data_IF_630507362770
#
_entry.id   IF_630507362770
#
_cell.length_a   1.000
_cell.length_b   1.000
_cell.length_c   1.000
_cell.angle_alpha   90.00
_cell.angle_beta   90.00
_cell.angle_gamma   90.00
#
_symmetry.space_group_name_H-M   'P 1'
#
loop_
_entity.id
_entity.type
_entity.pdbx_description
1 polymer ?
#
# COMPACT_ATOMS: atom_id res chain seq x y z
N UNK A 1 -29.86 53.28 -37.56
CA UNK A 1 -30.64 52.40 -38.07
C UNK A 1 -30.14 51.42 -39.19
N UNK A 2 -29.26 50.16 -38.80
CA UNK A 2 -29.57 48.53 -38.24
C UNK A 2 -29.06 47.54 -38.68
N UNK A 3 -27.65 47.58 -38.21
CA UNK A 3 -26.94 46.34 -38.78
C UNK A 3 -27.48 44.82 -38.36
N UNK A 4 -27.17 44.22 -39.26
CA UNK A 4 -27.47 42.71 -39.04
C UNK A 4 -25.85 42.19 -38.04
N UNK A 5 -26.93 41.47 -37.11
CA UNK A 5 -25.57 40.10 -36.09
C UNK A 5 -25.96 39.10 -36.70
N UNK A 6 -24.52 38.84 -37.45
CA UNK A 6 -24.36 37.22 -37.49
C UNK A 6 -24.32 36.70 -36.51
N UNK A 7 -24.86 35.73 -35.79
CA UNK A 7 -24.66 34.22 -35.38
C UNK A 7 -23.90 33.22 -34.90
N UNK A 8 -22.81 33.59 -34.47
CA UNK A 8 -21.63 32.59 -34.43
C UNK A 8 -22.34 31.14 -33.73
N UNK A 9 -22.41 29.72 -34.45
CA UNK A 9 -22.54 28.86 -33.63
C UNK A 9 -21.41 28.32 -32.49
N UNK A 10 -21.96 28.36 -31.29
CA UNK A 10 -21.11 27.51 -29.94
C UNK A 10 -21.38 26.21 -30.60
N UNK A 11 -20.12 26.17 -30.85
CA UNK A 11 -20.07 24.11 -30.55
C UNK A 11 -19.99 23.54 -29.23
N UNK A 12 -20.59 23.23 -28.93
CA UNK A 12 -20.38 22.41 -27.50
C UNK A 12 -18.91 21.00 -27.63
N UNK A 13 -18.58 21.80 -26.59
CA UNK A 13 -17.10 20.83 -25.97
C UNK A 13 -17.82 19.82 -25.08
N UNK A 14 -17.62 18.88 -24.94
CA UNK A 14 -17.34 17.73 -24.15
C UNK A 14 -16.18 18.24 -22.77
N UNK A 15 -16.79 18.45 -21.61
CA UNK A 15 -16.10 18.18 -20.34
C UNK A 15 -15.60 16.76 -20.71
N UNK A 16 -14.17 16.34 -20.62
CA UNK A 16 -13.65 15.15 -20.62
C UNK A 16 -13.12 14.96 -18.67
N UNK A 17 -13.78 14.74 -17.91
CA UNK A 17 -13.14 13.79 -17.03
C UNK A 17 -12.33 12.91 -17.23
N UNK A 18 -11.05 13.24 -16.89
CA UNK A 18 -10.15 11.83 -16.83
C UNK A 18 -10.25 10.44 -15.54
N UNK A 19 -11.56 9.93 -15.70
CA UNK A 19 -11.06 8.71 -14.98
C UNK A 19 -11.15 7.49 -15.92
N UNK A 20 -10.46 6.81 -15.19
CA UNK A 20 -9.97 5.34 -15.47
C UNK A 20 -11.36 4.51 -16.06
N UNK A 21 -11.37 4.30 -16.84
CA UNK A 21 -12.84 3.29 -16.74
C UNK A 21 -12.21 1.92 -16.98
N UNK A 22 -11.76 0.78 -16.16
CA UNK A 22 -11.95 -0.36 -16.09
C UNK A 22 -12.94 -1.02 -16.72
N UNK A 23 -12.40 -1.64 -17.78
CA UNK A 23 -13.49 -2.62 -18.38
C UNK A 23 -14.45 -3.84 -18.11
N UNK A 24 -15.15 -3.60 -17.13
CA UNK A 24 -16.20 -4.79 -16.63
C UNK A 24 -16.38 -5.52 -17.67
N UNK A 25 -16.01 -7.32 -17.74
CA UNK A 25 -16.39 -7.97 -18.92
C UNK A 25 -17.72 -8.26 -18.40
N UNK A 26 -18.50 -8.37 -19.15
CA UNK A 26 -20.20 -8.98 -19.28
C UNK A 26 -19.75 -10.25 -19.52
N UNK A 27 -19.94 -11.26 -18.64
CA UNK A 27 -20.86 -12.29 -19.00
C UNK A 27 -22.03 -12.76 -19.67
N UNK A 28 -21.86 -13.47 -21.16
CA UNK A 28 -22.98 -13.84 -21.77
C UNK A 28 -23.10 -15.26 -21.29
N UNK A 29 -24.31 -15.89 -21.24
CA UNK A 29 -24.49 -17.02 -20.71
C UNK A 29 -24.61 -18.02 -21.82
N UNK A 30 -24.19 -19.38 -21.60
CA UNK A 30 -23.63 -20.88 -22.50
C UNK A 30 -24.57 -21.02 -23.10
N UNK A 31 -24.72 -21.57 -24.39
CA UNK A 31 -25.02 -22.75 -25.30
C UNK A 31 -24.09 -23.19 -25.76
N UNK A 32 -24.20 -24.19 -26.03
CA UNK A 32 -23.84 -25.53 -27.26
C UNK A 32 -23.77 -25.96 -27.96
N UNK A 33 -22.60 -25.92 -29.09
CA UNK A 33 -22.55 -27.02 -30.15
C UNK A 33 -21.53 -27.26 -30.99
N UNK A 34 -20.61 -27.96 -30.76
CA UNK A 34 -20.26 -28.48 -32.32
C UNK A 34 -18.98 -27.71 -33.22
N UNK A 35 -17.72 -29.01 -33.01
CA UNK A 35 -16.48 -28.79 -33.84
C UNK A 35 -15.51 -27.74 -34.22
N UNK A 36 -14.51 -28.47 -33.38
CA UNK A 36 -13.52 -28.08 -34.18
C UNK A 36 -12.86 -28.40 -35.56
N UNK A 37 -11.90 -27.30 -35.74
CA UNK A 37 -10.47 -27.62 -35.69
C UNK A 37 -9.78 -26.66 -35.58
N UNK A 38 -8.15 -26.37 -35.76
CA UNK A 38 -6.90 -25.60 -35.38
C UNK A 38 -6.32 -25.42 -34.28
N UNK A 39 -5.73 -26.07 -33.64
CA UNK A 39 -4.59 -25.52 -32.18
C UNK A 39 -4.28 -24.29 -32.73
N UNK A 40 -4.62 -23.08 -32.43
CA UNK A 40 -3.53 -22.10 -32.11
C UNK A 40 -2.81 -22.23 -30.48
N UNK A 41 -1.43 -22.54 -30.52
CA UNK A 41 -0.50 -22.30 -29.54
C UNK A 41 -1.08 -20.83 -29.12
N UNK A 42 -0.68 -21.23 -27.25
CA UNK A 42 -1.66 -20.08 -26.51
C UNK A 42 0.06 -19.35 -26.76
N UNK A 43 0.49 -18.18 -27.13
CA UNK A 43 1.27 -17.02 -27.33
C UNK A 43 1.75 -16.36 -25.85
N UNK A 44 2.00 -16.73 -25.39
CA UNK A 44 2.90 -16.53 -24.10
C UNK A 44 2.93 -14.81 -24.34
N UNK A 45 2.64 -14.12 -23.74
CA UNK A 45 2.85 -12.35 -23.64
C UNK A 45 4.80 -12.39 -23.24
N UNK A 46 5.28 -12.29 -24.38
CA UNK A 46 6.80 -12.51 -24.66
C UNK A 46 7.33 -10.83 -23.87
N UNK A 47 7.44 -11.24 -22.53
CA UNK A 47 7.89 -9.65 -21.60
C UNK A 47 9.74 -9.56 -22.28
N UNK A 48 9.28 -8.16 -23.19
CA UNK A 48 11.03 -8.06 -23.35
C UNK A 48 11.29 -7.93 -24.86
N UNK A 49 10.87 -6.83 -25.67
CA UNK A 49 11.49 -6.54 -26.73
C UNK A 49 11.10 -4.54 -26.11
N UNK A 50 12.08 -3.90 -26.21
CA UNK A 50 12.57 -2.78 -26.07
C UNK A 50 12.17 -1.75 -27.48
N UNK A 51 10.62 -1.43 -27.79
CA UNK A 51 10.28 -1.66 -29.29
C UNK A 51 11.06 0.26 -29.36
N UNK A 52 11.99 -0.05 -30.20
CA UNK A 52 12.27 1.10 -30.80
C UNK A 52 11.08 2.46 -31.41
N UNK A 53 10.76 3.50 -30.06
CA UNK A 53 9.45 4.36 -30.20
C UNK A 53 9.98 5.47 -30.59
N UNK A 54 11.25 5.77 -31.39
CA UNK A 54 11.89 6.69 -31.81
C UNK A 54 10.65 7.41 -33.29
N UNK A 55 10.15 6.78 -33.72
CA UNK A 55 9.15 6.79 -35.05
C UNK A 55 7.72 7.21 -34.54
N UNK A 56 7.41 7.44 -33.07
CA UNK A 56 6.52 8.40 -32.45
C UNK A 56 6.83 9.43 -32.44
N UNK A 57 8.04 9.80 -31.86
CA UNK A 57 8.74 11.27 -31.81
C UNK A 57 8.60 11.93 -33.49
N UNK A 58 9.10 11.05 -33.98
CA UNK A 58 9.51 11.59 -35.44
C UNK A 58 8.37 12.14 -36.19
N UNK A 59 7.01 11.78 -35.62
CA UNK A 59 5.46 12.82 -36.45
C UNK A 59 5.20 13.61 -34.75
N UNK A 60 5.17 15.27 -35.44
CA UNK A 60 3.88 16.07 -35.34
C UNK A 60 3.55 16.05 -33.98
N UNK A 61 3.97 15.51 -32.41
CA UNK A 61 3.90 15.67 -31.27
C UNK A 61 4.20 16.44 -30.66
N UNK A 62 3.61 17.77 -31.23
CA UNK A 62 3.90 18.93 -30.32
C UNK A 62 3.89 18.42 -28.43
N UNK A 63 4.87 18.43 -27.70
CA UNK A 63 4.90 17.99 -26.03
C UNK A 63 3.74 18.92 -26.22
N UNK A 64 2.59 18.57 -25.23
CA UNK A 64 1.68 19.04 -24.62
C UNK A 64 2.38 20.03 -23.66
N UNK A 65 2.49 21.69 -23.90
CA UNK A 65 3.17 22.63 -22.88
C UNK A 65 1.83 22.81 -22.24
N UNK A 66 2.03 22.27 -20.62
CA UNK A 66 1.12 22.67 -19.71
C UNK A 66 0.81 24.11 -19.89
N UNK A 67 -0.09 24.82 -19.62
CA UNK A 67 -0.52 26.24 -19.53
C UNK A 67 0.18 26.71 -17.83
N UNK A 68 0.81 27.90 -18.02
CA UNK A 68 1.36 28.47 -16.79
C UNK A 68 0.27 28.66 -15.86
N UNK A 69 0.05 29.11 -14.39
CA UNK A 69 -1.18 29.60 -14.01
C UNK A 69 -1.30 30.97 -14.34
N UNK A 70 -2.61 31.31 -15.17
CA UNK A 70 -3.40 32.46 -15.19
C UNK A 70 -3.20 33.35 -14.11
N UNK A 71 -3.11 32.93 -12.99
CA UNK A 71 -3.43 34.01 -11.62
C UNK A 71 -3.84 33.14 -10.61
N UNK A 72 -3.91 33.67 -9.33
CA UNK A 72 -4.98 33.44 -8.65
C UNK A 72 -6.16 33.57 -8.87
N UNK A 73 -7.23 32.88 -8.28
CA UNK A 73 -8.92 33.47 -8.45
C UNK A 73 -9.10 34.47 -7.06
N UNK A 74 -10.35 35.18 -7.45
CA UNK A 74 -10.47 36.20 -6.56
C UNK A 74 -12.01 35.82 -5.80
N UNK A 75 -13.02 35.03 -6.21
CA UNK A 75 -14.36 35.03 -5.59
C UNK A 75 -13.89 34.57 -4.46
N UNK A 76 -15.47 34.66 -4.16
CA UNK A 76 -15.90 33.72 -2.81
C UNK A 76 -15.72 34.42 -1.34
N UNK A 77 -15.91 33.91 -0.39
CA UNK A 77 -16.01 34.54 1.40
C UNK A 77 -14.46 33.87 1.71
N UNK A 78 -13.08 34.58 1.89
CA UNK A 78 -11.98 34.54 2.55
C UNK A 78 -12.26 33.80 3.72
N UNK A 79 -11.41 32.58 4.25
CA UNK A 79 -11.46 31.34 5.08
C UNK A 79 -10.01 31.15 5.52
N UNK A 80 -9.65 30.78 6.68
CA UNK A 80 -8.24 30.40 6.63
C UNK A 80 -8.44 28.79 7.18
N UNK A 81 -7.42 27.91 6.25
CA UNK A 81 -7.27 26.73 6.79
C UNK A 81 -5.80 26.31 6.94
N UNK A 82 -6.28 24.66 7.83
CA UNK A 82 -4.85 24.15 8.15
C UNK A 82 -4.86 23.34 6.99
N UNK A 83 -3.69 23.15 6.56
CA UNK A 83 -3.28 21.70 5.65
C UNK A 83 -2.67 20.63 6.83
N UNK A 84 -2.47 19.32 6.25
CA UNK A 84 -1.61 18.91 6.57
C UNK A 84 -0.21 18.42 5.69
N UNK A 85 0.06 19.71 5.58
CA UNK A 85 1.74 19.88 4.47
C UNK A 85 2.57 20.85 6.11
N UNK A 86 3.33 20.39 5.67
CA UNK A 86 4.70 21.11 6.87
C UNK A 86 5.61 21.43 5.76
N UNK A 87 6.18 23.19 5.82
CA UNK A 87 7.07 23.34 5.21
C UNK A 87 8.54 23.05 5.62
N UNK A 88 9.13 23.12 4.30
CA UNK A 88 10.73 22.64 4.85
C UNK A 88 11.36 24.08 4.69
N UNK A 89 11.76 24.54 5.83
CA UNK A 89 12.67 25.16 6.01
C UNK A 89 14.23 25.20 5.64
N UNK A 90 14.94 23.98 5.72
CA UNK A 90 16.17 24.00 4.94
C UNK A 90 16.00 23.03 4.12
N UNK A 91 17.01 23.40 2.75
CA UNK A 91 17.33 22.04 1.81
C UNK A 91 18.54 21.73 1.83
N UNK A 92 19.23 20.94 1.22
CA UNK A 92 20.85 20.49 0.96
C UNK A 92 21.35 21.80 0.68
N UNK A 93 22.18 22.13 1.20
CA UNK A 93 23.25 23.25 0.50
C UNK A 93 24.16 23.13 -0.61
N UNK A 94 24.42 21.45 -0.17
CA UNK A 94 25.57 20.80 -1.23
C UNK A 94 24.59 20.36 -2.04
N UNK A 95 25.39 20.03 -3.20
CA UNK A 95 25.43 18.84 -4.37
C UNK A 95 25.28 17.33 -3.45
N UNK A 96 23.95 16.32 -3.67
CA UNK A 96 23.59 14.88 -3.32
C UNK A 96 24.41 14.45 -4.27
N UNK A 97 25.03 13.01 -4.07
CA UNK A 97 25.76 12.16 -4.91
C UNK A 97 24.58 10.82 -4.82
N UNK A 98 24.35 10.54 -5.85
CA UNK A 98 23.45 9.42 -6.20
C UNK A 98 24.38 8.12 -6.70
N UNK A 99 24.11 7.26 -5.95
CA UNK A 99 24.99 5.89 -5.54
C UNK A 99 24.01 4.41 -5.72
N UNK A 100 24.32 3.76 -6.98
CA UNK A 100 23.62 2.48 -7.28
C UNK A 100 24.12 1.57 -6.94
N UNK A 101 23.36 0.63 -5.74
CA UNK A 101 23.50 -0.65 -5.30
C UNK A 101 22.73 -1.83 -6.20
N UNK A 102 23.84 -2.52 -6.50
CA UNK A 102 23.41 -3.99 -7.02
C UNK A 102 22.37 -4.85 -6.55
N UNK A 103 21.91 -4.40 -5.25
CA UNK A 103 20.90 -5.59 -4.43
C UNK A 103 19.10 -5.09 -4.39
N UNK A 104 18.69 -5.75 -5.08
CA UNK A 104 17.50 -5.65 -4.31
C UNK A 104 16.66 -5.71 -2.91
N UNK A 105 16.83 -4.72 -2.27
CA UNK A 105 15.60 -5.12 -1.21
C UNK A 105 16.62 -5.62 0.13
N UNK A 106 17.62 -5.47 0.66
CA UNK A 106 17.78 -5.58 2.04
C UNK A 106 18.60 -4.86 3.01
N UNK A 107 18.07 -4.57 3.90
CA UNK A 107 18.70 -3.38 4.76
C UNK A 107 20.00 -4.04 5.39
N UNK A 108 21.15 -3.48 5.04
CA UNK A 108 22.40 -3.41 5.40
C UNK A 108 23.30 -2.83 6.22
N UNK A 109 23.65 -2.67 7.33
CA UNK A 109 24.52 -2.32 8.47
C UNK A 109 25.79 -1.70 7.82
N UNK A 110 25.79 -0.47 6.91
CA UNK A 110 27.30 -0.70 6.68
C UNK A 110 28.05 -0.38 7.93
N UNK A 111 28.79 -0.94 7.77
CA UNK A 111 30.82 -1.05 9.14
C UNK A 111 31.57 -1.34 8.06
N UNK A 112 33.04 -0.40 7.91
CA UNK A 112 34.00 -0.36 7.95
C UNK A 112 34.78 0.34 6.61
N UNK A 113 35.92 0.67 6.42
CA UNK A 113 36.87 1.07 5.67
C UNK A 113 36.87 1.59 4.09
N UNK A 114 37.07 2.64 4.31
CA UNK A 114 36.98 3.11 2.50
C UNK A 114 38.26 3.01 1.81
N UNK A 115 38.61 2.22 0.81
CA UNK A 115 39.43 2.36 -0.30
C UNK A 115 38.58 2.58 -1.44
N UNK A 116 39.41 3.48 -2.61
CA UNK A 116 38.77 4.56 -3.64
C UNK A 116 37.87 5.09 -3.54
N UNK A 117 37.94 6.12 -4.35
CA UNK A 117 37.57 7.92 -4.40
C UNK A 117 36.34 7.40 -4.68
N UNK A 118 35.29 8.94 -4.91
CA UNK A 118 34.18 9.04 -5.68
C UNK A 118 33.75 8.55 -6.31
N UNK A 119 33.95 8.05 -7.41
CA UNK A 119 33.76 7.21 -8.50
C UNK A 119 33.00 5.60 -7.57
N UNK A 120 33.78 4.89 -7.11
CA UNK A 120 33.19 3.70 -6.55
C UNK A 120 33.75 3.57 -4.80
N UNK A 121 32.67 3.40 -4.08
CA UNK A 121 32.95 2.48 -2.91
C UNK A 121 32.81 1.52 -3.01
N UNK A 122 33.72 0.34 -2.51
CA UNK A 122 33.61 -1.39 -1.67
C UNK A 122 33.57 -1.18 -0.48
N UNK A 123 32.16 -1.57 0.11
CA UNK A 123 32.29 -1.89 1.49
C UNK A 123 32.05 -3.15 2.07
N UNK A 124 32.64 -4.01 3.44
CA UNK A 124 32.11 -5.61 3.59
C UNK A 124 31.00 -4.87 4.45
N UNK A 125 30.13 -5.78 4.29
CA UNK A 125 28.93 -6.02 5.04
C UNK A 125 28.66 -7.07 6.05
N UNK A 126 28.41 -7.08 6.86
CA UNK A 126 28.10 -8.14 8.09
C UNK A 126 26.24 -7.85 7.89
N UNK A 127 25.60 -9.40 8.63
CA UNK A 127 24.41 -9.06 8.63
C UNK A 127 24.30 -8.98 10.02
N UNK A 128 23.34 -8.35 10.63
CA UNK A 128 22.63 -8.35 12.12
C UNK A 128 22.80 -10.00 12.82
N UNK A 129 22.22 -10.91 11.85
CA UNK A 129 22.13 -12.21 11.84
C UNK A 129 23.27 -12.74 12.50
N UNK A 130 24.22 -12.36 12.26
CA UNK A 130 25.83 -12.73 12.37
C UNK A 130 26.10 -11.96 13.39
N UNK A 131 26.26 -11.19 14.02
CA UNK A 131 26.46 -9.85 14.52
C UNK A 131 26.12 -9.66 16.24
N UNK A 132 25.22 -10.45 16.49
CA UNK A 132 24.66 -10.41 18.06
C UNK A 132 25.43 -11.46 18.82
N UNK A 133 25.11 -11.60 20.18
CA UNK A 133 25.90 -12.93 20.97
C UNK A 133 25.82 -14.26 20.47
N UNK A 134 24.67 -14.38 19.47
CA UNK A 134 24.43 -15.55 19.36
C UNK A 134 25.05 -16.02 18.00
N UNK A 135 26.32 -15.72 17.89
CA UNK A 135 27.42 -15.94 16.71
C UNK A 135 28.24 -17.21 17.35
N UNK A 136 27.31 -18.22 17.62
CA UNK A 136 28.20 -19.50 18.63
C UNK A 136 28.10 -20.67 17.78
N UNK A 137 28.44 -20.77 16.75
CA UNK A 137 28.58 -22.14 16.08
C UNK A 137 30.18 -21.94 15.30
N UNK A 138 30.88 -22.57 16.03
CA UNK A 138 32.59 -22.70 15.39
C UNK A 138 32.32 -22.87 13.61
N UNK A 139 31.26 -23.64 13.22
CA UNK A 139 31.54 -24.27 12.21
C UNK A 139 30.84 -23.42 11.21
N UNK A 140 30.32 -22.12 10.97
CA UNK A 140 29.97 -21.36 9.88
C UNK A 140 30.30 -20.11 9.90
N UNK A 141 31.69 -19.53 9.73
CA UNK A 141 32.09 -18.61 9.24
C UNK A 141 31.13 -17.33 8.80
N UNK A 142 31.02 -15.73 9.36
CA UNK A 142 30.05 -14.89 9.32
C UNK A 142 29.87 -15.30 7.49
N UNK A 143 28.45 -14.60 6.86
CA UNK A 143 28.64 -14.26 5.64
C UNK A 143 28.79 -12.43 5.35
N UNK A 144 29.84 -12.57 4.53
CA UNK A 144 30.72 -11.65 4.01
C UNK A 144 29.92 -11.45 3.02
N UNK A 145 29.16 -10.05 2.64
CA UNK A 145 28.94 -9.69 1.23
C UNK A 145 29.59 -8.56 1.27
N UNK A 146 30.17 -8.79 -0.42
CA UNK A 146 30.73 -7.54 -0.99
C UNK A 146 30.04 -6.36 -1.57
N UNK A 147 29.87 -5.02 -1.48
CA UNK A 147 28.79 -4.27 -1.88
C UNK A 147 29.80 -3.31 -2.53
N UNK A 148 29.31 -3.79 -4.04
CA UNK A 148 30.00 -2.38 -4.94
C UNK A 148 29.42 -1.30 -5.38
N UNK A 149 29.51 -0.04 -4.82
CA UNK A 149 28.87 1.71 -4.80
C UNK A 149 28.91 2.08 -5.95
N UNK A 150 28.36 2.10 -6.84
CA UNK A 150 28.85 3.16 -8.03
C UNK A 150 27.87 4.27 -8.29
N UNK A 151 28.81 5.63 -8.65
CA UNK A 151 28.45 7.09 -8.51
C UNK A 151 27.47 6.97 -10.17
N UNK A 152 26.01 7.27 -10.07
CA UNK A 152 25.36 6.91 -11.16
C UNK A 152 25.09 9.11 -11.52
N UNK A 153 24.44 9.25 -10.08
CA UNK A 153 24.42 11.09 -10.80
C UNK A 153 25.33 12.09 -9.26
N UNK A 154 25.04 13.11 -9.94
CA UNK A 154 25.25 14.20 -9.04
C UNK A 154 24.71 15.10 -9.07
N UNK A 155 23.36 15.60 -8.13
CA UNK A 155 22.22 16.28 -7.72
C UNK A 155 22.45 17.77 -7.52
N UNK A 156 22.45 18.57 -8.63
CA UNK A 156 22.57 20.14 -8.07
C UNK A 156 21.29 20.89 -7.60
N UNK A 157 21.37 21.00 -6.11
CA UNK A 157 20.75 21.02 -5.46
C UNK A 157 20.35 22.81 -5.34
N UNK A 158 21.30 23.42 -5.96
CA UNK A 158 21.03 24.58 -6.40
C UNK A 158 19.94 25.10 -7.72
N UNK A 159 20.35 24.05 -8.40
CA UNK A 159 18.96 24.46 -9.70
C UNK A 159 17.85 24.17 -9.01
N UNK A 160 17.74 22.90 -7.71
CA UNK A 160 16.13 22.66 -7.05
C UNK A 160 15.67 23.94 -6.87
N UNK A 161 16.80 24.92 -5.59
CA UNK A 161 16.05 25.93 -5.20
C UNK A 161 15.70 26.88 -6.14
N UNK A 162 16.48 27.26 -7.54
CA UNK A 162 16.13 27.83 -8.64
C UNK A 162 14.07 27.57 -9.01
N UNK A 163 14.56 26.37 -9.19
CA UNK A 163 13.08 25.87 -9.76
C UNK A 163 11.97 26.07 -8.47
N UNK A 164 11.65 25.96 -7.48
CA UNK A 164 10.92 26.36 -6.19
C UNK A 164 10.72 27.58 -6.59
N UNK A 165 12.21 28.29 -6.76
CA UNK A 165 11.95 29.99 -6.56
C UNK A 165 11.13 30.74 -8.19
N UNK A 166 10.80 29.66 -9.11
CA UNK A 166 10.26 29.62 -9.82
C UNK A 166 10.84 30.51 -11.44
N UNK A 167 12.32 30.36 -11.07
CA UNK A 167 13.24 31.03 -11.84
C UNK A 167 14.03 29.71 -12.66
N UNK A 168 13.47 28.87 -12.67
CA UNK A 168 14.58 27.49 -13.56
C UNK A 168 13.16 26.82 -14.18
N UNK A 169 13.56 25.35 -15.32
CA UNK A 169 12.62 25.13 -16.01
C UNK A 169 12.28 23.38 -15.21
N UNK A 170 11.73 22.68 -14.92
CA UNK A 170 11.64 21.41 -14.56
C UNK A 170 12.51 20.45 -15.23
N UNK A 171 14.10 20.19 -14.66
CA UNK A 171 14.25 19.24 -15.62
C UNK A 171 14.75 18.04 -14.66
N UNK A 172 15.53 16.98 -15.51
CA UNK A 172 15.53 15.90 -14.78
C UNK A 172 16.43 16.22 -13.56
N UNK A 173 17.18 16.56 -13.47
CA UNK A 173 18.05 17.28 -12.30
C UNK A 173 17.35 17.30 -11.06
N UNK A 174 16.41 18.47 -11.09
CA UNK A 174 15.37 18.91 -10.54
C UNK A 174 14.44 17.80 -10.06
N UNK A 175 13.49 16.85 -11.21
CA UNK A 175 12.51 15.86 -10.58
C UNK A 175 13.51 14.98 -9.42
N UNK A 176 14.91 14.62 -9.77
CA UNK A 176 15.82 13.31 -9.47
C UNK A 176 16.02 14.30 -7.91
N UNK A 177 16.44 15.29 -7.92
CA UNK A 177 16.36 16.30 -6.56
C UNK A 177 14.96 16.45 -5.72
N UNK A 178 13.71 16.23 -5.88
CA UNK A 178 12.94 16.09 -5.47
C UNK A 178 12.49 14.59 -5.15
N UNK A 179 12.92 14.02 -5.58
CA UNK A 179 12.63 12.55 -5.41
C UNK A 179 13.77 11.83 -4.03
N UNK A 180 15.21 12.32 -4.32
CA UNK A 180 15.89 12.36 -3.49
C UNK A 180 15.72 13.07 -1.42
N UNK A 181 14.90 14.46 -1.81
CA UNK A 181 14.55 14.63 -0.36
C UNK A 181 13.39 14.25 0.02
N UNK A 182 12.54 13.08 -0.80
CA UNK A 182 11.44 12.61 -0.19
C UNK A 182 12.06 11.16 0.12
N UNK A 183 13.11 10.22 -0.58
CA UNK A 183 14.11 9.15 0.32
C UNK A 183 14.54 9.39 1.02
N UNK A 184 15.07 10.63 1.49
CA UNK A 184 16.38 11.00 2.62
C UNK A 184 15.27 11.60 3.84
N UNK A 185 14.07 11.97 3.27
CA UNK A 185 12.80 12.39 4.82
C UNK A 185 12.37 10.85 5.52
N UNK A 186 12.68 9.61 4.50
CA UNK A 186 11.42 8.16 4.37
C UNK A 186 12.78 7.10 5.30
N UNK A 187 13.95 7.79 5.10
CA UNK A 187 14.81 6.74 5.46
C UNK A 187 15.14 6.73 7.05
N UNK A 188 15.01 7.30 8.03
CA UNK A 188 14.99 7.08 9.10
C UNK A 188 13.52 5.87 9.87
N UNK A 189 12.06 6.58 9.37
CA UNK A 189 10.74 6.16 9.13
C UNK A 189 10.91 4.60 9.09
N UNK A 190 11.43 4.09 7.60
CA UNK A 190 11.63 2.73 7.45
C UNK A 190 12.79 1.75 7.37
N UNK A 191 13.56 2.44 8.74
CA UNK A 191 14.64 1.36 9.78
C UNK A 191 13.68 1.05 10.30
N UNK A 192 12.71 1.90 11.34
CA UNK A 192 12.29 1.76 12.44
C UNK A 192 10.93 1.21 12.52
N UNK A 193 10.04 0.95 11.20
CA UNK A 193 8.72 0.67 11.23
C UNK A 193 8.26 0.32 9.90
N UNK A 194 7.25 -1.12 9.71
CA UNK A 194 7.15 -1.61 8.29
C UNK A 194 6.93 -0.57 7.36
N UNK A 195 7.58 -0.45 6.44
CA UNK A 195 7.41 0.11 5.23
C UNK A 195 6.47 -0.43 4.32
N UNK A 196 5.21 0.14 4.10
CA UNK A 196 4.39 0.07 2.68
C UNK A 196 4.25 0.80 1.59
N UNK A 197 4.77 1.19 0.92
CA UNK A 197 4.91 2.15 -0.30
C UNK A 197 5.40 3.55 0.59
N UNK A 198 4.52 4.42 0.28
CA UNK A 198 5.17 5.77 1.34
C UNK A 198 4.28 5.73 2.78
N UNK A 199 3.85 4.66 3.24
CA UNK A 199 3.27 4.76 4.64
C UNK A 199 4.42 3.80 5.46
N UNK A 200 4.42 4.31 6.54
CA UNK A 200 5.48 3.78 7.81
C UNK A 200 4.02 2.88 8.65
N UNK A 201 3.84 1.68 9.12
CA UNK A 201 2.98 1.29 10.20
C UNK A 201 3.65 0.75 11.64
N UNK A 202 3.19 0.56 12.34
CA UNK A 202 3.58 0.04 13.90
C UNK A 202 1.79 -0.96 14.28
N UNK A 203 2.44 -1.88 15.26
CA UNK A 203 1.32 -2.22 16.03
C UNK A 203 0.62 -1.99 17.26
N UNK A 204 1.42 -0.67 17.86
CA UNK A 204 1.11 -0.01 18.84
C UNK A 204 -0.23 0.56 18.68
N UNK A 205 -0.79 0.81 17.65
CA UNK A 205 -2.44 1.73 17.38
C UNK A 205 -2.93 0.63 16.37
N UNK A 206 -3.51 -0.50 17.17
CA UNK A 206 -3.63 -2.12 16.32
C UNK A 206 -5.47 -2.48 16.60
N UNK A 207 -6.14 -2.75 15.99
CA UNK A 207 -7.27 -3.58 16.26
C UNK A 207 -7.51 -4.73 15.81
N UNK A 208 -8.17 -5.53 16.18
CA UNK A 208 -8.64 -6.76 15.15
C UNK A 208 -9.92 -6.93 14.11
N UNK A 209 -9.68 -7.27 13.12
CA UNK A 209 -10.57 -7.06 12.04
C UNK A 209 -11.47 -8.34 12.24
N UNK A 210 -10.56 -9.41 13.00
CA UNK A 210 -11.74 -11.07 12.31
C UNK A 210 -10.47 -11.56 11.51
N UNK A 211 -10.67 -12.86 11.62
CA UNK A 211 -10.27 -14.10 10.69
C UNK A 211 -9.14 -14.30 10.54
N UNK A 212 -8.27 -13.69 11.77
CA UNK A 212 -6.73 -13.66 11.39
C UNK A 212 -6.33 -12.31 10.89
N UNK A 213 -6.70 -10.89 10.69
CA UNK A 213 -6.58 -9.76 10.55
C UNK A 213 -6.69 -9.12 11.46
N UNK A 214 -5.43 -8.08 11.67
CA UNK A 214 -5.87 -6.79 11.70
C UNK A 214 -5.71 -5.47 11.23
N UNK A 215 -5.91 -4.34 11.70
CA UNK A 215 -5.85 -3.21 11.74
C UNK A 215 -4.67 -2.52 12.07
N UNK A 216 -3.43 -2.39 10.94
CA UNK A 216 -2.79 -1.18 12.28
C UNK A 216 -2.26 0.53 11.36
N UNK A 217 -2.56 0.84 12.30
CA UNK A 217 -2.50 2.70 12.61
C UNK A 217 -0.97 2.89 11.69
N UNK A 218 -1.23 3.98 10.97
CA UNK A 218 0.37 4.33 10.43
C UNK A 218 0.26 5.93 9.97
N UNK A 219 1.53 6.30 9.24
CA UNK A 219 1.81 7.28 8.60
C UNK A 219 2.35 7.10 7.23
N UNK A 220 1.42 8.04 6.45
CA UNK A 220 1.41 8.08 5.03
C UNK A 220 2.60 9.80 5.00
N UNK A 221 3.89 9.91 4.17
CA UNK A 221 5.15 10.35 4.46
C UNK A 221 5.35 10.83 2.36
N UNK A 222 4.63 12.26 2.44
CA UNK A 222 5.59 12.30 0.97
C UNK A 222 6.23 13.99 0.97
N UNK A 223 7.21 14.00 0.33
CA UNK A 223 8.34 15.50 0.31
C UNK A 223 7.18 15.75 -1.35
N UNK A 224 6.93 17.21 -1.41
CA UNK A 224 6.40 17.50 -2.50
C UNK A 224 6.87 19.21 -2.94
N UNK A 225 7.25 19.70 -3.98
CA UNK A 225 7.12 21.12 -4.64
C UNK A 225 5.88 21.61 -4.96
N UNK A 226 6.40 22.90 -3.93
CA UNK A 226 5.66 24.20 -4.19
C UNK A 226 5.38 25.28 -4.48
N UNK A 227 5.29 26.45 -5.20
CA UNK A 227 5.81 27.60 -5.22
C UNK A 227 6.92 28.36 -3.99
N UNK A 228 8.38 28.91 -4.22
CA UNK A 228 8.78 28.93 -3.17
C UNK A 228 9.30 27.86 -2.39
N UNK A 229 8.97 26.83 -2.19
CA UNK A 229 9.37 25.52 -1.14
C UNK A 229 8.95 24.30 -1.33
N UNK A 230 9.88 23.93 -0.87
CA UNK A 230 9.43 22.10 -0.68
C UNK A 230 8.52 21.98 0.47
N UNK A 231 7.47 20.81 0.38
CA UNK A 231 6.70 21.12 1.45
C UNK A 231 6.25 19.39 1.73
N UNK A 232 6.55 18.86 2.72
CA UNK A 232 6.12 17.46 3.28
C UNK A 232 4.98 17.36 3.75
N UNK A 233 4.22 16.52 3.11
CA UNK A 233 3.07 16.15 3.08
C UNK A 233 2.78 14.64 4.47
N UNK A 234 2.01 14.95 5.42
CA UNK A 234 2.24 13.95 6.07
C UNK A 234 0.47 13.96 6.52
N UNK A 235 0.30 12.48 6.47
CA UNK A 235 -1.23 11.82 7.16
C UNK A 235 -1.52 10.31 7.69
N UNK A 236 -2.38 10.35 8.15
CA UNK A 236 -2.73 9.31 8.83
C UNK A 236 -3.06 7.74 7.71
N UNK A 237 -2.48 6.71 8.08
CA UNK A 237 -3.39 5.82 7.17
C UNK A 237 -3.27 4.43 8.05
N UNK A 238 -3.90 3.47 7.63
CA UNK A 238 -3.90 2.48 7.82
C UNK A 238 -4.65 0.88 7.11
N UNK A 239 -3.77 0.46 7.40
CA UNK A 239 -4.05 -1.06 6.40
C UNK A 239 -4.26 -2.58 7.15
N UNK A 240 -4.23 -3.42 6.37
CA UNK A 240 -4.55 -4.77 7.33
C UNK A 240 -3.09 -5.21 7.17
N UNK A 241 -2.59 -6.35 8.74
CA UNK A 241 -1.63 -6.88 8.89
C UNK A 241 -2.22 -8.26 8.80
N UNK A 242 -1.29 -9.40 9.12
CA UNK A 242 -1.59 -10.62 9.36
C UNK A 242 -1.55 -10.81 10.85
N UNK A 243 -2.31 -11.08 12.13
CA UNK A 243 -2.18 -11.06 13.35
C UNK A 243 -1.22 -12.26 13.38
N UNK A 244 0.05 -11.63 14.52
CA UNK A 244 0.97 -12.33 14.94
C UNK A 244 0.66 -13.68 16.27
N UNK A 245 1.34 -13.92 16.32
CA UNK A 245 1.49 -15.29 17.59
C UNK A 245 1.53 -16.89 16.99
N UNK A 246 0.58 -17.57 17.62
CA UNK A 246 0.29 -19.02 17.73
C UNK A 246 -0.50 -19.26 16.23
N UNK A 247 0.06 -20.17 15.69
CA UNK A 247 -0.46 -20.91 14.31
C UNK A 247 -1.63 -21.28 14.77
N UNK A 248 -1.91 -21.98 15.64
CA UNK A 248 -2.85 -22.69 15.87
C UNK A 248 -4.31 -21.74 16.66
N UNK A 249 -4.32 -20.49 17.03
CA UNK A 249 -4.63 -19.43 17.63
C UNK A 249 -5.37 -18.75 16.15
N UNK A 250 -4.45 -18.76 15.11
CA UNK A 250 -4.68 -17.83 14.30
C UNK A 250 -5.97 -19.11 13.16
N UNK A 251 -5.50 -20.06 13.35
CA UNK A 251 -6.52 -20.95 12.87
C UNK A 251 -7.87 -21.21 13.62
N UNK A 252 -7.62 -21.30 14.30
CA UNK A 252 -9.12 -21.05 15.28
C UNK A 252 -10.00 -19.76 14.76
N UNK A 253 -9.32 -19.19 15.04
CA UNK A 253 -9.78 -17.64 14.81
C UNK A 253 -10.49 -17.48 13.28
N UNK A 254 -9.39 -17.75 12.67
CA UNK A 254 -9.86 -17.91 10.79
C UNK A 254 -11.09 -18.80 10.68
N UNK A 255 -11.04 -20.05 11.42
CA UNK A 255 -11.88 -21.20 11.11
C UNK A 255 -13.75 -21.01 11.87
N UNK A 256 -13.39 -19.87 12.58
CA UNK A 256 -14.83 -19.61 13.58
C UNK A 256 -14.76 -20.90 14.63
N UNK A 257 -13.42 -21.73 14.87
CA UNK A 257 -13.70 -22.34 15.94
C UNK A 257 -13.73 -21.63 17.47
N UNK A 258 -14.05 -22.32 18.79
CA UNK A 258 -14.08 -21.50 20.22
C UNK A 258 -12.70 -21.86 20.64
N UNK A 259 -11.59 -22.13 20.11
CA UNK A 259 -10.40 -22.19 20.38
C UNK A 259 -9.70 -22.80 19.88
N UNK A 260 -8.53 -23.15 19.54
CA UNK A 260 -7.50 -24.22 19.92
C UNK A 260 -8.10 -25.58 19.74
N UNK A 261 -9.06 -25.61 21.67
CA UNK A 261 -8.95 -26.90 21.36
C UNK A 261 -9.94 -27.65 20.59
N UNK A 262 -10.78 -26.98 19.63
CA UNK A 262 -11.60 -27.70 18.80
C UNK A 262 -11.16 -28.13 17.44
N UNK A 263 -10.04 -27.58 17.31
CA UNK A 263 -9.09 -27.89 16.10
C UNK A 263 -8.43 -29.24 16.47
N UNK A 264 -8.22 -29.38 17.85
CA UNK A 264 -7.53 -30.52 18.56
C UNK A 264 -8.25 -31.81 17.77
N UNK A 265 -9.51 -31.71 17.63
CA UNK A 265 -10.16 -32.94 17.46
C UNK A 265 -10.33 -33.26 15.51
N UNK A 266 -9.23 -32.75 14.92
CA UNK A 266 -9.41 -32.58 13.37
C UNK A 266 -9.72 -31.40 12.64
N UNK A 267 -9.37 -30.95 11.59
CA UNK A 267 -9.81 -29.69 11.01
C UNK A 267 -11.43 -29.81 10.04
N UNK A 268 -12.77 -29.23 10.19
CA UNK A 268 -14.14 -29.73 9.40
C UNK A 268 -13.75 -29.19 8.08
N UNK A 269 -14.34 -30.62 7.70
CA UNK A 269 -13.96 -30.47 6.06
C UNK A 269 -14.17 -29.34 4.78
N UNK A 270 -13.36 -29.15 4.06
CA UNK A 270 -13.11 -27.72 3.30
C UNK A 270 -12.25 -26.75 4.12
N UNK A 271 -12.57 -26.80 5.50
CA UNK A 271 -11.70 -25.84 6.26
C UNK A 271 -9.72 -25.66 6.10
N UNK A 272 -9.44 -26.71 5.58
CA UNK A 272 -8.02 -27.14 5.50
C UNK A 272 -7.54 -26.15 4.31
N UNK A 273 -8.44 -25.93 3.03
CA UNK A 273 -8.34 -25.17 2.00
C UNK A 273 -8.14 -24.07 2.13
N UNK A 274 -9.08 -23.09 2.66
CA UNK A 274 -8.98 -21.77 3.80
C UNK A 274 -7.85 -21.67 4.70
N UNK A 275 -7.49 -22.78 5.65
CA UNK A 275 -6.20 -22.12 6.26
C UNK A 275 -5.35 -21.98 5.66
N UNK A 276 -5.18 -22.91 4.46
CA UNK A 276 -4.13 -23.00 3.57
C UNK A 276 -3.85 -22.15 2.44
N UNK A 277 -4.69 -21.42 2.19
CA UNK A 277 -4.41 -20.18 1.42
C UNK A 277 -4.33 -18.96 2.46
N UNK A 278 -5.19 -18.96 3.46
CA UNK A 278 -4.83 -17.78 4.64
C UNK A 278 -3.16 -17.64 4.56
N UNK A 279 -2.91 -19.12 5.47
CA UNK A 279 -0.60 -19.57 5.32
C UNK A 279 -0.06 -19.04 4.46
N UNK A 280 -0.28 -19.20 3.35
CA UNK A 280 0.39 -18.70 1.79
C UNK A 280 0.99 -17.88 1.97
N UNK A 281 2.36 -17.85 1.75
CA UNK A 281 3.09 -16.90 1.94
C UNK A 281 3.36 -15.96 3.00
N UNK A 282 3.05 -16.69 4.05
CA UNK A 282 3.21 -16.21 5.76
C UNK A 282 4.43 -16.63 6.30
N UNK A 283 5.08 -15.88 6.86
CA UNK A 283 6.77 -16.36 6.98
C UNK A 283 6.21 -16.47 8.49
N UNK A 284 6.59 -17.35 9.21
CA UNK A 284 6.82 -17.95 10.77
C UNK A 284 8.11 -18.60 11.44
N UNK A 285 8.04 -18.66 12.81
CA UNK A 285 9.44 -19.36 13.31
C UNK A 285 8.73 -20.48 13.86
N UNK A 286 9.13 -20.99 14.30
CA UNK A 286 9.28 -22.44 14.95
C UNK A 286 9.64 -22.12 16.96
N UNK A 287 8.94 -22.52 17.97
CA UNK A 287 9.37 -22.55 19.21
C UNK A 287 10.10 -23.72 19.90
N UNK A 288 10.34 -24.73 19.55
CA UNK A 288 10.70 -26.08 19.55
C UNK A 288 12.71 -25.88 19.65
N UNK A 289 12.69 -25.04 18.56
CA UNK A 289 14.33 -24.75 18.47
C UNK A 289 14.86 -24.26 19.27
N UNK A 290 14.74 -23.40 20.69
CA UNK A 290 15.22 -22.28 21.56
C UNK A 290 15.45 -21.17 20.45
N UNK A 291 16.36 -20.72 20.77
CA UNK A 291 16.72 -19.33 20.44
C UNK A 291 16.89 -19.36 18.83
N UNK A 292 17.67 -20.33 18.83
CA UNK A 292 17.47 -20.39 16.72
C UNK A 292 15.43 -20.18 16.40
N UNK A 293 15.45 -18.90 15.66
CA UNK A 293 14.44 -18.77 15.42
C UNK A 293 14.82 -18.64 13.56
N UNK A 294 14.77 -19.78 13.03
CA UNK A 294 15.02 -19.47 11.49
C UNK A 294 13.54 -19.55 10.69
N UNK A 295 13.40 -18.14 9.90
CA UNK A 295 12.37 -17.75 9.35
C UNK A 295 11.90 -18.60 8.25
N UNK A 296 10.81 -19.26 8.22
CA UNK A 296 9.98 -20.29 7.53
C UNK A 296 8.83 -19.47 6.12
N UNK A 297 8.88 -19.73 5.38
CA UNK A 297 7.50 -19.26 4.47
C UNK A 297 6.55 -20.66 4.58
N UNK A 298 5.49 -20.79 5.08
CA UNK A 298 4.27 -21.47 5.00
C UNK A 298 3.79 -21.82 3.06
N UNK A 299 4.06 -22.76 2.63
CA UNK A 299 4.21 -23.65 1.28
C UNK A 299 2.45 -23.98 1.51
N UNK A 300 2.14 -25.22 2.50
CA UNK A 300 0.90 -26.52 2.23
C UNK A 300 0.55 -26.56 3.18
N UNK A 301 -0.46 -27.06 3.85
CA UNK A 301 -0.90 -27.98 4.94
C UNK A 301 -0.96 -29.63 4.34
N UNK A 302 -0.54 -30.31 5.11
CA UNK A 302 -0.86 -31.90 4.66
C UNK A 302 -2.25 -32.20 5.06
N UNK A 303 -2.81 -33.12 4.31
CA UNK A 303 -4.05 -33.69 4.75
C UNK A 303 -4.36 -35.03 5.54
N UNK A 304 -2.93 -35.26 5.81
CA UNK A 304 -3.05 -36.81 6.99
C UNK A 304 -2.05 -36.11 8.26
N UNK A 305 -2.86 -36.14 9.45
CA UNK A 305 -2.38 -36.21 10.76
C UNK A 305 -0.93 -36.49 11.02
N UNK A 306 -0.68 -35.61 12.25
CA UNK A 306 0.80 -35.60 12.75
C UNK A 306 1.27 -37.53 13.23
N UNK A 307 0.12 -38.09 13.47
CA UNK A 307 0.24 -39.57 13.72
C UNK A 307 0.15 -40.51 12.63
N UNK A 308 -0.06 -40.39 11.78
CA UNK A 308 -0.22 -40.52 10.65
C UNK A 308 1.04 -40.41 9.17
N UNK A 309 1.25 -39.36 9.70
CA UNK A 309 2.19 -38.61 8.75
C UNK A 309 3.83 -39.41 8.79
N UNK A 310 4.07 -40.30 8.31
CA UNK A 310 5.48 -40.63 8.47
C UNK A 310 6.67 -39.96 7.58
N UNK A 311 8.20 -40.15 8.07
CA UNK A 311 9.33 -39.13 7.03
C UNK A 311 10.68 -40.77 7.89
N UNK A 312 11.20 -40.78 7.13
CA UNK A 312 12.86 -41.55 7.46
C UNK A 312 13.48 -40.54 8.16
N UNK A 313 14.08 -40.62 9.52
CA UNK A 313 14.98 -39.97 10.25
C UNK A 313 16.50 -40.02 9.74
N UNK A 314 16.90 -39.48 10.54
CA UNK A 314 18.66 -39.37 9.84
C UNK A 314 19.53 -40.88 9.95
N UNK A 315 18.94 -41.46 10.96
CA UNK A 315 19.12 -43.37 10.71
C UNK A 315 18.47 -43.92 9.81
N UNK A 316 17.54 -43.14 8.67
CA UNK A 316 16.94 -43.88 7.66
C UNK A 316 15.64 -44.84 8.49
N UNK A 317 15.24 -44.76 9.59
CA UNK A 317 14.40 -45.51 10.69
C UNK A 317 12.61 -44.69 10.24
N UNK A 318 11.74 -45.12 9.73
CA UNK A 318 10.48 -44.88 9.93
C UNK A 318 10.16 -44.21 10.69
N UNK A 319 9.69 -42.93 10.62
CA UNK A 319 8.92 -42.89 12.26
C UNK A 319 7.85 -41.41 12.18
N UNK A 320 6.49 -41.57 12.60
CA UNK A 320 5.81 -40.66 12.58
C UNK A 320 6.32 -39.01 12.97
N UNK A 321 5.72 -37.84 12.72
CA UNK A 321 6.02 -36.76 13.14
C UNK A 321 5.41 -36.11 14.42
N UNK A 322 4.24 -36.77 15.21
CA UNK A 322 4.03 -36.99 16.40
C UNK A 322 4.89 -37.47 17.45
N UNK A 323 5.29 -38.90 16.69
CA UNK A 323 6.06 -39.52 17.86
C UNK A 323 7.68 -38.92 17.76
N UNK A 324 7.83 -38.46 16.60
CA UNK A 324 9.31 -37.93 16.75
C UNK A 324 9.51 -36.48 17.58
N UNK A 325 8.45 -35.84 17.33
CA UNK A 325 8.50 -34.33 18.00
C UNK A 325 8.09 -34.84 19.73
N UNK A 326 7.57 -36.07 20.28
CA UNK A 326 7.47 -36.61 21.40
C UNK A 326 8.44 -36.91 21.80
N UNK A 327 9.60 -37.75 21.16
CA UNK A 327 10.73 -37.96 21.89
C UNK A 327 11.89 -36.82 22.24
N UNK A 328 12.00 -36.40 20.86
CA UNK A 328 12.69 -35.12 20.72
C UNK A 328 12.64 -34.01 21.72
N UNK A 329 11.49 -33.56 22.13
CA UNK A 329 10.67 -32.17 22.99
C UNK A 329 9.79 -31.98 23.74
N UNK A 330 9.51 -33.69 23.91
CA UNK A 330 8.07 -33.58 24.82
C UNK A 330 6.85 -33.42 24.42
N UNK A 331 6.77 -32.94 23.38
CA UNK A 331 5.35 -31.89 22.75
C UNK A 331 4.52 -32.96 22.42
N UNK A 332 3.91 -33.48 23.35
CA UNK A 332 2.30 -33.96 21.94
C UNK A 332 1.71 -33.40 21.03
N UNK A 333 1.93 -33.70 19.86
CA UNK A 333 1.83 -33.08 18.81
C UNK A 333 0.35 -34.00 18.43
N UNK A 334 -0.62 -32.96 17.67
CA UNK A 334 -2.15 -33.08 17.14
C UNK A 334 -2.15 -32.57 15.43
N UNK A 335 -3.29 -33.72 15.03
CA UNK A 335 -3.62 -33.77 13.78
C UNK A 335 -3.10 -32.68 13.06
N UNK A 336 -2.53 -31.52 12.72
CA UNK A 336 -2.53 -30.76 11.59
C UNK A 336 -0.72 -30.35 11.35
N UNK A 337 -0.50 -30.29 10.21
CA UNK A 337 0.81 -30.43 9.94
C UNK A 337 0.84 -28.92 9.16
N UNK A 338 1.56 -28.12 9.26
CA UNK A 338 1.98 -27.42 7.93
C UNK A 338 3.35 -27.42 7.21
N UNK A 339 3.24 -28.51 5.92
CA UNK A 339 4.36 -28.47 5.45
C UNK A 339 5.31 -27.39 4.37
N UNK A 340 6.42 -27.20 4.74
CA UNK A 340 6.87 -26.27 4.04
C UNK A 340 8.04 -26.89 3.14
N UNK A 341 8.21 -27.06 2.06
CA UNK A 341 9.89 -27.40 0.88
C UNK A 341 9.75 -28.57 1.63
N UNK A 342 9.01 -29.90 2.07
CA UNK A 342 9.71 -31.18 2.44
C UNK A 342 10.23 -31.28 4.19
N UNK A 343 9.84 -29.90 4.57
CA UNK A 343 9.78 -29.81 6.07
C UNK A 343 8.71 -30.04 6.73
N UNK A 344 8.16 -30.55 7.82
CA UNK A 344 7.01 -31.00 8.45
C UNK A 344 7.00 -30.33 9.07
N UNK A 345 6.34 -29.41 9.73
CA UNK A 345 5.78 -28.98 11.50
C UNK A 345 4.70 -28.35 11.52
N UNK A 346 4.09 -28.95 12.85
CA UNK A 346 2.79 -29.10 13.12
C UNK A 346 2.35 -27.53 13.29
N UNK A 347 1.05 -27.45 13.63
CA UNK A 347 0.79 -26.00 13.83
C UNK A 347 1.10 -25.03 15.31
N UNK A 348 1.30 -26.20 15.81
CA UNK A 348 1.83 -25.62 17.75
C UNK A 348 2.91 -25.23 18.44
N UNK A 349 3.93 -25.94 16.72
CA UNK A 349 5.07 -25.12 17.58
C UNK A 349 5.49 -23.95 16.19
N UNK A 350 4.18 -23.39 15.52
CA UNK A 350 4.47 -22.41 14.54
C UNK A 350 3.73 -21.08 15.01
N UNK A 351 5.17 -20.35 15.15
CA UNK A 351 4.85 -18.59 14.94
C UNK A 351 4.88 -17.42 14.18
N UNK A 352 3.47 -17.13 13.58
CA UNK A 352 3.56 -16.01 12.89
C UNK A 352 4.48 -15.00 13.10
N UNK A 353 5.54 -14.29 12.19
CA UNK A 353 5.82 -13.48 12.45
C UNK A 353 5.12 -11.56 12.33
N UNK A 354 5.39 -11.27 13.38
CA UNK A 354 4.56 -9.82 13.28
C UNK A 354 5.33 -8.77 11.86
N UNK A 355 4.41 -7.85 11.90
CA UNK A 355 4.47 -6.70 10.62
C UNK A 355 4.55 -7.47 9.25
N UNK A 356 3.50 -8.17 8.97
CA UNK A 356 3.73 -9.13 7.50
C UNK A 356 2.33 -8.77 6.87
N UNK A 357 2.36 -7.82 6.06
CA UNK A 357 0.92 -7.25 5.39
C UNK A 357 -0.44 -8.50 4.61
N UNK A 358 -1.02 -8.09 5.29
CA UNK A 358 -2.41 -9.08 4.65
C UNK A 358 -2.47 -8.87 3.38
N UNK A 359 -2.57 -9.49 2.21
CA UNK A 359 -2.45 -9.58 1.06
C UNK A 359 -3.93 -10.11 0.61
N UNK A 360 -4.89 -10.33 1.19
CA UNK A 360 -6.16 -10.97 0.72
C UNK A 360 -7.31 -9.96 0.96
N UNK A 361 -8.60 -10.20 0.10
CA UNK A 361 -9.36 -8.62 0.12
C UNK A 361 -10.29 -8.74 1.55
N UNK A 362 -10.41 -7.71 2.40
CA UNK A 362 -10.79 -7.82 3.60
C UNK A 362 -12.93 -8.40 3.21
N UNK A 363 -13.39 -9.15 3.82
CA UNK A 363 -14.60 -8.91 3.74
C UNK A 363 -15.25 -8.27 4.37
N UNK A 364 -17.00 -7.86 4.34
CA UNK A 364 -17.77 -7.20 4.46
C UNK A 364 -17.72 -6.91 6.53
N UNK A 365 -17.33 -7.54 6.79
CA UNK A 365 -17.23 -7.55 8.38
C UNK A 365 -15.76 -6.56 8.82
N UNK A 366 -15.02 -7.15 7.63
CA UNK A 366 -13.61 -6.46 7.64
C UNK A 366 -13.50 -5.25 7.36
N UNK A 367 -14.22 -4.80 6.36
CA UNK A 367 -13.97 -3.52 6.13
C UNK A 367 -14.64 -2.62 6.67
N UNK A 368 -16.32 -2.68 7.48
CA UNK A 368 -16.96 -2.08 8.26
C UNK A 368 -16.10 -1.65 9.20
N UNK A 369 -15.06 -3.02 10.28
CA UNK A 369 -14.29 -2.90 11.28
C UNK A 369 -13.11 -1.68 10.81
N UNK A 370 -12.79 -1.84 9.49
CA UNK A 370 -11.68 -1.04 9.03
C UNK A 370 -12.32 0.58 8.60
N UNK A 371 -13.33 0.68 8.46
CA UNK A 371 -14.27 1.91 8.11
C UNK A 371 -14.52 2.62 9.46
N UNK A 372 -14.48 1.83 11.02
CA UNK A 372 -14.58 2.40 12.06
C UNK A 372 -13.46 3.24 12.78
N UNK A 373 -12.48 1.68 12.59
CA UNK A 373 -10.82 2.57 12.85
C UNK A 373 -10.34 3.39 11.98
N UNK A 374 -10.50 3.92 11.01
CA UNK A 374 -10.28 5.08 10.26
C UNK A 374 -10.73 6.21 10.05
N UNK A 375 -12.61 6.17 10.51
CA UNK A 375 -12.96 7.08 10.42
C UNK A 375 -12.95 7.86 11.56
N UNK A 376 -12.46 9.44 11.07
CA UNK A 376 -12.06 10.04 12.61
C UNK A 376 -12.55 11.46 11.71
N UNK A 377 -12.65 12.29 13.35
CA UNK A 377 -13.32 13.78 12.81
C UNK A 377 -11.89 14.63 12.34
N UNK A 378 -12.09 15.79 11.53
CA UNK A 378 -10.88 16.19 11.41
C UNK A 378 -9.77 17.15 12.59
N UNK A 379 -10.64 17.23 14.02
CA UNK A 379 -9.60 17.88 14.56
C UNK A 379 -8.96 16.43 15.21
N UNK A 380 -9.32 15.61 15.91
CA UNK A 380 -8.64 14.78 16.00
C UNK A 380 -8.35 13.92 15.05
N UNK A 381 -8.77 14.13 13.81
CA UNK A 381 -6.98 13.68 12.31
C UNK A 381 -6.50 14.34 13.04
N UNK A 382 -6.11 15.97 12.75
CA UNK A 382 -5.61 16.72 13.08
C UNK A 382 -4.02 16.78 13.75
N UNK A 383 -4.75 16.70 15.40
CA UNK A 383 -3.85 16.23 16.20
C UNK A 383 -2.90 14.61 16.25
N UNK A 384 -3.93 13.73 15.34
CA UNK A 384 -3.11 12.37 15.25
C UNK A 384 -1.55 12.90 14.32
N UNK A 385 -2.35 13.39 13.49
CA UNK A 385 -1.16 14.13 12.20
C UNK A 385 0.19 14.79 12.54
N UNK A 386 -0.36 15.95 13.69
CA UNK A 386 0.92 16.19 14.28
C UNK A 386 1.75 15.31 15.65
N UNK A 387 1.26 14.10 15.95
CA UNK A 387 1.79 12.94 17.06
C UNK A 387 2.87 12.38 16.33
N UNK A 388 2.66 11.89 14.74
CA UNK A 388 2.66 11.21 13.60
C UNK A 388 4.35 11.75 13.35
N UNK A 389 4.09 13.29 13.31
CA UNK A 389 4.82 14.14 12.49
C UNK A 389 6.02 13.69 13.76
N UNK A 390 6.03 14.27 15.29
CA UNK A 390 6.88 14.17 16.22
C UNK A 390 7.50 12.53 16.21
N UNK A 391 6.32 11.28 16.21
CA UNK A 391 7.21 10.14 16.17
C UNK A 391 8.53 9.61 14.73
N UNK A 392 7.77 10.61 13.91
CA UNK A 392 9.24 10.17 12.75
C UNK A 392 10.17 10.57 12.55
N UNK A 393 10.48 12.54 13.66
CA UNK A 393 11.54 13.43 14.08
C UNK A 393 12.33 13.30 12.27
N UNK A 394 11.43 14.27 11.18
CA UNK A 394 12.23 14.21 10.31
C UNK A 394 13.43 15.16 10.80
N UNK A 395 13.49 15.79 10.96
CA UNK A 395 14.80 17.05 11.03
C UNK A 395 15.91 16.06 11.76
N UNK A 396 15.77 14.82 12.13
CA UNK A 396 17.09 14.02 12.44
C UNK A 396 17.72 13.21 11.22
N UNK A 397 17.98 14.17 10.24
CA UNK A 397 18.75 13.48 8.94
C UNK A 397 19.99 14.25 8.70
N UNK A 398 20.95 13.48 8.23
CA UNK A 398 22.36 13.53 7.63
C UNK A 398 22.05 15.38 6.65
N UNK A 399 21.32 14.65 5.91
CA UNK A 399 21.52 16.08 4.72
C UNK A 399 20.80 17.36 5.32
N UNK A 400 20.93 17.73 6.49
CA UNK A 400 20.64 19.07 6.69
C UNK A 400 19.05 19.53 6.54
N UNK A 401 18.17 18.44 6.09
CA UNK A 401 16.48 19.39 6.16
C UNK A 401 16.27 19.69 7.52
N UNK A 402 15.37 20.64 7.12
CA UNK A 402 14.43 20.75 8.37
C UNK A 402 13.26 20.95 7.68
N UNK A 403 12.15 20.74 8.67
CA UNK A 403 10.85 20.53 8.27
C UNK A 403 10.01 21.64 9.74
N UNK A 404 9.39 22.26 9.46
CA UNK A 404 8.34 23.17 10.52
C UNK A 404 7.96 21.92 11.04
N UNK A 405 7.76 22.03 12.42
CA UNK A 405 6.78 21.17 13.03
C UNK A 405 5.34 21.84 13.78
N UNK A 406 4.66 22.42 12.27
CA UNK A 406 3.34 23.35 12.28
C UNK A 406 2.35 23.00 11.38
N UNK A 407 1.62 22.33 11.69
CA UNK A 407 0.50 22.57 10.14
C UNK A 407 0.51 23.89 9.45
N UNK A 408 0.85 23.62 8.09
CA UNK A 408 0.38 25.53 7.37
C UNK A 408 -0.69 25.61 7.33
N UNK A 409 -1.08 26.71 7.21
CA UNK A 409 -1.93 27.75 7.42
C UNK A 409 -2.02 28.41 5.94
N UNK A 410 -3.09 27.90 5.39
CA UNK A 410 -3.49 28.30 3.62
C UNK A 410 -4.71 29.58 4.05
N UNK A 411 -4.89 31.01 3.17
CA UNK A 411 -5.88 31.38 3.04
C UNK A 411 -6.49 30.65 1.58
N UNK A 412 -7.68 30.18 2.16
CA UNK A 412 -8.64 29.32 1.12
C UNK A 412 -10.15 30.81 0.91
N UNK A 413 -10.85 30.05 -0.02
CA UNK A 413 -12.30 30.88 -0.28
C UNK A 413 -13.52 29.28 -0.33
N UNK A 414 -14.36 30.46 0.46
CA UNK A 414 -15.94 29.43 0.04
C UNK A 414 -16.68 30.19 -0.97
N UNK A 415 -16.44 29.20 -1.87
CA UNK A 415 -17.08 30.24 -3.51
C UNK A 415 -18.99 30.01 -3.01
N UNK A 416 -19.80 30.92 -3.97
CA UNK A 416 -21.05 31.26 -3.35
C UNK A 416 -21.57 30.29 -4.15
N UNK A 417 -23.00 29.33 -3.13
CA UNK A 417 -23.36 28.48 -3.76
C UNK A 417 -24.14 28.59 -5.22
N UNK A 418 -24.46 28.03 -6.36
CA UNK A 418 -25.02 27.89 -7.33
C UNK A 418 -26.70 27.91 -7.28
N UNK A 419 -27.63 28.87 -7.83
CA UNK A 419 -29.31 28.33 -7.61
C UNK A 419 -29.62 27.17 -8.24
N UNK A 420 -30.23 26.36 -7.76
CA UNK A 420 -30.69 25.40 -8.38
C UNK A 420 -31.80 24.88 -9.16
N UNK A 421 -32.19 25.34 -10.46
CA UNK A 421 -33.73 25.69 -11.04
C UNK A 421 -34.39 24.76 -10.72
N UNK A 422 -35.61 24.52 -10.93
CA UNK A 422 -36.93 23.50 -10.85
C UNK A 422 -37.89 23.92 -12.04
N UNK A 423 -38.66 23.12 -12.09
CA UNK A 423 -39.74 23.30 -13.28
C UNK A 423 -40.75 24.55 -12.78
N UNK A 424 -40.89 25.61 -13.45
CA UNK A 424 -41.73 27.04 -12.68
C UNK A 424 -42.95 26.71 -12.20
N UNK A 425 -43.51 25.32 -12.89
CA UNK A 425 -44.75 25.08 -12.03
C UNK A 425 -44.40 24.04 -10.64
N UNK A 426 -43.63 24.37 -10.15
CA UNK A 426 -43.43 23.17 -8.69
C UNK A 426 -43.73 24.72 -7.50
N UNK A 427 -44.04 24.04 -6.45
CA UNK A 427 -44.41 24.87 -5.16
C UNK A 427 -43.26 25.59 -4.87
N UNK A 428 -41.87 25.20 -4.73
CA UNK A 428 -40.49 25.94 -4.54
C UNK A 428 -39.71 25.55 -6.43
N UNK A 429 -39.76 26.39 -7.11
CA UNK A 429 -38.87 26.38 -8.49
C UNK A 429 -37.43 26.82 -8.06
N UNK A 430 -36.77 27.20 -7.33
CA UNK A 430 -35.43 27.51 -7.39
C UNK A 430 -35.28 27.25 -5.80
N UNK A 431 -34.08 26.89 -5.39
CA UNK A 431 -33.37 26.10 -4.33
C UNK A 431 -31.45 26.68 -4.21
N UNK A 432 -31.17 27.29 -3.58
CA UNK A 432 -29.99 27.53 -2.97
C UNK A 432 -29.73 26.94 -2.07
N UNK A 433 -28.61 25.56 -2.38
CA UNK A 433 -28.12 24.63 -1.37
C UNK A 433 -27.51 25.37 -0.24
N UNK A 434 -27.54 24.69 1.17
CA UNK A 434 -26.84 25.22 2.23
C UNK A 434 -25.61 24.19 2.56
N UNK A 435 -24.86 24.00 3.07
CA UNK A 435 -23.86 22.76 3.30
C UNK A 435 -23.57 22.14 2.58
N UNK A 436 -23.85 22.09 0.71
CA UNK A 436 -23.69 20.90 0.05
C UNK A 436 -24.89 20.31 0.03
N UNK A 437 -25.87 20.57 0.47
CA UNK A 437 -27.15 19.68 0.61
C UNK A 437 -28.31 20.53 0.24
N UNK A 438 -29.22 19.68 -0.73
CA UNK A 438 -31.08 19.37 -0.73
C UNK A 438 -31.55 18.34 -0.92
N UNK A 439 -32.73 18.19 -1.08
CA UNK A 439 -33.60 17.20 -1.42
C UNK A 439 -34.16 17.83 -2.56
N UNK A 440 -35.54 17.07 -2.66
CA UNK A 440 -36.37 17.42 -3.53
C UNK A 440 -37.88 17.71 -3.65
N UNK A 441 -38.17 17.97 -1.63
CA UNK A 441 -39.63 17.92 -1.73
C UNK A 441 -39.96 19.46 -2.25
N UNK A 442 -41.38 19.27 -2.04
CA UNK A 442 -41.96 20.29 -3.11
C UNK A 442 -41.46 20.67 -4.31
N UNK A 443 -40.33 19.66 -4.87
CA UNK A 443 -39.52 20.14 -6.48
C UNK A 443 -40.11 19.46 -7.66
N UNK A 444 -40.52 20.18 -8.59
CA UNK A 444 -40.67 19.11 -10.07
C UNK A 444 -39.45 18.97 -10.77
N UNK A 445 -38.95 18.29 -11.18
CA UNK A 445 -37.81 17.67 -12.07
C UNK A 445 -37.82 18.74 -13.39
N UNK A 446 -36.50 19.33 -13.92
CA UNK A 446 -36.63 20.38 -14.72
C UNK A 446 -37.74 20.10 -16.28
N UNK A 447 -37.39 18.64 -16.24
CA UNK A 447 -37.72 18.31 -17.45
C UNK A 447 -38.37 16.86 -16.69
N UNK A 448 -39.90 16.78 -17.32
CA UNK A 448 -40.70 15.48 -16.52
C UNK A 448 -40.54 14.82 -17.92
N UNK A 449 -41.08 13.34 -17.81
CA UNK A 449 -41.33 12.67 -18.86
C UNK A 449 -42.91 11.85 -18.38
N UNK A 450 -43.80 11.76 -18.92
CA UNK A 450 -44.96 10.73 -18.60
C UNK A 450 -44.65 9.41 -19.04
N UNK A 451 -44.73 8.39 -18.48
CA UNK A 451 -44.60 6.86 -18.03
C UNK A 451 -46.12 6.83 -18.15
N UNK A 452 -45.92 6.31 -20.04
CA UNK A 452 -47.49 5.60 -20.16
C UNK A 452 -47.27 4.14 -20.35
N UNK A 453 -46.14 3.15 -20.22
CA UNK A 453 -45.40 1.70 -19.96
C UNK A 453 -44.53 0.97 -19.06
N UNK A 454 -44.86 0.78 -18.20
CA UNK A 454 -43.90 0.01 -17.20
C UNK A 454 -44.13 -1.23 -16.79
N UNK A 455 -43.51 -2.07 -16.34
CA UNK A 455 -43.47 -3.34 -16.09
C UNK A 455 -42.54 -3.83 -15.00
N UNK A 456 -42.62 -4.78 -14.10
CA UNK A 456 -42.05 -5.00 -12.57
C UNK A 456 -41.98 -6.28 -12.91
N UNK A 457 -40.99 -6.93 -13.03
CA UNK A 457 -40.39 -7.98 -12.45
C UNK A 457 -39.84 -8.52 -10.87
N UNK A 458 -40.22 -8.88 -10.18
CA UNK A 458 -40.22 -9.46 -8.90
C UNK A 458 -39.30 -10.71 -9.03
N UNK A 459 -37.82 -10.61 -8.57
CA UNK A 459 -37.01 -11.70 -8.03
C UNK A 459 -37.22 -12.09 -6.60
N UNK A 460 -37.53 -11.70 -5.83
CA UNK A 460 -37.91 -11.87 -4.38
C UNK A 460 -38.61 -13.32 -4.05
N UNK A 461 -37.83 -14.29 -3.22
CA UNK A 461 -39.24 -15.27 -2.77
C UNK A 461 -40.14 -14.71 -1.84
N UNK A 462 -41.62 -15.66 -2.16
CA UNK A 462 -42.81 -14.81 -1.93
C UNK A 462 -43.23 -14.71 -0.40
N UNK A 463 -41.66 -15.52 0.12
CA UNK A 463 -41.81 -15.91 1.99
C UNK A 463 -41.09 -15.13 2.69
N UNK A 464 -40.65 -13.75 2.95
CA UNK A 464 -40.14 -12.98 3.61
C UNK A 464 -41.64 -12.08 4.38
#
# INVERSE_FOLDING_TARGET
MGGGREAEEEGDLPLRVAGEIIPRQRKLPDQHDGEGPARLSPLAPEIGKREDVSWLLAGKYQAATFFGRPGMGKEGKQITVKTNYFPLTALPEADVHHYELPFDSQTFQVRGNSHAGLAALVVAVVLPEDGGAAAANPKRAPREFRVRMRLVNSINMAEVAEYLRGRAKLTNNVLTGIMAVDVVLRDQPADRFVSVGRSFYSPEERAALGGGAEVWGGVFMSARPAPGRMLLNVDVSATAFVKAGPVIDFAAELLGARGAGELRRGLPEGKPRQLERALKSVKFFVSHRGERRPRYTAARLTRTPADKEVFADKDGNSISVAQYFQQHWGVRLEPCIATVKGLMFPLEVCHILPGQRFKGKLNETQTSSMIKFTCQPPDRRANKIMNNLGMLNPNQNAFGIQVRQELMQVSARVLPTPTVCYKADARDPTWRPRDGVWNLVGKKVARGTELHSWSVVSFCDDRS
#
